data_IF_213757242771
#
_entry.id   IF_213757242771
#
_cell.length_a   1.000
_cell.length_b   1.000
_cell.length_c   1.000
_cell.angle_alpha   90.00
_cell.angle_beta   90.00
_cell.angle_gamma   90.00
#
_symmetry.space_group_name_H-M   'P 1'
#
loop_
_entity.id
_entity.type
_entity.pdbx_description
1 polymer ?
#
# COMPACT_ATOMS: atom_id res chain seq x y z
N UNK A 1 16.52 -32.36 9.98
CA UNK A 1 16.80 -32.37 11.78
C UNK A 1 16.66 -30.76 12.18
N UNK A 2 17.39 -29.59 11.41
CA UNK A 2 17.70 -28.41 11.78
C UNK A 2 15.79 -27.44 11.56
N UNK A 3 15.31 -27.93 10.39
CA UNK A 3 13.68 -27.47 10.56
C UNK A 3 13.03 -27.71 11.88
N UNK A 4 12.64 -28.69 12.63
CA UNK A 4 11.74 -28.45 13.36
C UNK A 4 12.33 -27.91 14.61
N UNK A 5 13.75 -27.59 14.72
CA UNK A 5 14.50 -26.56 15.78
C UNK A 5 14.02 -25.35 15.61
N UNK A 6 14.59 -24.94 14.18
CA UNK A 6 14.08 -23.10 13.74
C UNK A 6 11.95 -22.96 13.64
N UNK A 7 11.72 -24.38 13.54
CA UNK A 7 10.41 -23.99 13.54
C UNK A 7 9.92 -23.80 15.10
N UNK A 8 10.80 -24.68 16.18
CA UNK A 8 10.50 -24.68 17.73
C UNK A 8 10.57 -22.96 18.00
N UNK A 9 12.64 -22.39 17.83
CA UNK A 9 12.79 -21.19 18.33
C UNK A 9 11.30 -20.04 17.44
N UNK A 10 11.22 -20.13 16.27
CA UNK A 10 10.33 -18.89 15.59
C UNK A 10 8.99 -19.22 15.98
N UNK A 11 8.54 -19.99 16.45
CA UNK A 11 7.34 -20.31 17.57
C UNK A 11 7.34 -19.47 18.87
N UNK A 12 8.40 -19.44 19.56
CA UNK A 12 9.14 -18.85 20.63
C UNK A 12 9.19 -17.72 20.65
N UNK A 13 9.59 -16.85 19.62
CA UNK A 13 9.56 -15.34 18.83
C UNK A 13 7.74 -14.93 18.47
N UNK A 14 6.85 -15.59 18.69
CA UNK A 14 5.67 -15.09 18.84
C UNK A 14 4.37 -15.84 19.27
N UNK A 15 5.06 -15.49 20.68
CA UNK A 15 3.76 -15.83 21.63
C UNK A 15 3.28 -17.40 21.64
N UNK A 16 4.14 -18.37 20.30
CA UNK A 16 3.20 -19.60 20.36
C UNK A 16 3.03 -19.70 19.05
N UNK A 17 2.43 -18.89 18.25
CA UNK A 17 1.51 -19.17 16.81
C UNK A 17 2.22 -19.45 15.93
N UNK A 18 1.20 -21.21 15.57
CA UNK A 18 2.27 -21.72 14.25
C UNK A 18 1.67 -21.13 13.13
N UNK A 19 1.45 -20.10 13.25
CA UNK A 19 1.56 -19.47 11.62
C UNK A 19 1.79 -18.64 11.21
N UNK A 20 2.92 -17.75 9.85
CA UNK A 20 3.90 -17.52 9.94
C UNK A 20 4.91 -17.08 10.58
N UNK A 21 5.90 -15.76 10.07
CA UNK A 21 6.96 -15.77 10.58
C UNK A 21 7.13 -14.29 11.37
N UNK A 22 8.12 -14.27 12.39
CA UNK A 22 8.18 -12.81 13.11
C UNK A 22 7.85 -11.23 12.34
N UNK A 23 7.27 -10.48 12.52
CA UNK A 23 7.61 -9.29 11.83
C UNK A 23 8.37 -8.59 12.30
N UNK A 24 9.82 -7.83 11.95
CA UNK A 24 10.29 -6.93 12.36
C UNK A 24 12.28 -7.85 12.21
N UNK A 25 12.52 -8.58 13.02
CA UNK A 25 13.55 -9.52 13.10
C UNK A 25 14.55 -9.04 11.54
N UNK A 26 15.48 -9.21 11.45
CA UNK A 26 16.25 -9.35 10.41
C UNK A 26 16.63 -11.17 10.14
N UNK A 27 16.63 -11.72 11.11
CA UNK A 27 16.56 -13.04 10.91
C UNK A 27 14.99 -13.63 9.81
N UNK A 28 14.20 -13.72 10.02
CA UNK A 28 12.58 -13.25 9.17
C UNK A 28 13.33 -13.18 8.19
N UNK A 29 13.57 -12.04 7.77
CA UNK A 29 14.20 -11.97 6.23
C UNK A 29 14.68 -13.05 5.89
N UNK A 30 15.89 -13.46 6.09
CA UNK A 30 16.78 -14.86 5.42
C UNK A 30 15.88 -15.80 5.69
N UNK A 31 15.35 -16.24 6.56
CA UNK A 31 14.35 -17.33 6.72
C UNK A 31 13.13 -16.97 5.43
N UNK A 32 12.31 -16.09 5.30
CA UNK A 32 11.58 -15.90 3.76
C UNK A 32 12.63 -16.30 2.77
N UNK A 33 13.48 -15.73 2.68
CA UNK A 33 13.86 -15.66 1.29
C UNK A 33 14.38 -17.39 1.34
N UNK A 34 15.01 -18.36 2.37
CA UNK A 34 15.14 -19.60 1.91
C UNK A 34 13.76 -20.43 2.08
N UNK A 35 12.66 -19.80 2.37
CA UNK A 35 11.49 -20.43 1.90
C UNK A 35 10.75 -19.73 0.15
N UNK A 36 11.14 -19.34 -0.39
CA UNK A 36 11.15 -18.63 -1.31
C UNK A 36 12.21 -19.43 -2.56
N UNK A 37 13.23 -19.42 -2.08
CA UNK A 37 14.08 -20.47 -2.38
C UNK A 37 13.55 -21.52 -3.25
N UNK A 38 13.21 -22.48 -1.75
CA UNK A 38 12.34 -23.77 -2.05
C UNK A 38 11.29 -23.89 -2.69
N UNK A 39 10.43 -22.80 -2.85
CA UNK A 39 8.95 -22.18 -3.80
C UNK A 39 9.63 -22.25 -5.45
N UNK A 40 10.63 -22.01 -5.21
CA UNK A 40 11.40 -21.37 -6.88
C UNK A 40 11.88 -23.07 -7.45
N UNK A 41 12.22 -23.30 -6.61
CA UNK A 41 12.65 -24.63 -6.69
C UNK A 41 11.72 -25.84 -7.40
N UNK A 42 10.44 -25.72 -6.60
CA UNK A 42 9.10 -26.26 -6.73
C UNK A 42 8.74 -26.19 -8.39
N UNK A 43 8.74 -24.49 -8.41
CA UNK A 43 8.19 -24.25 -9.75
C UNK A 43 8.43 -24.72 -10.87
N UNK A 44 9.84 -24.76 -10.72
CA UNK A 44 11.18 -25.77 -11.58
C UNK A 44 11.55 -25.05 -12.78
N UNK A 45 12.87 -25.60 -13.01
CA UNK A 45 13.70 -24.56 -13.92
C UNK A 45 13.02 -24.50 -15.29
N UNK A 46 11.91 -25.59 -15.54
CA UNK A 46 11.57 -25.73 -17.05
C UNK A 46 10.58 -24.30 -16.98
N UNK A 47 10.00 -24.58 -16.38
CA UNK A 47 9.32 -22.83 -15.87
C UNK A 47 9.57 -21.62 -16.12
N UNK A 48 11.03 -21.57 -15.47
CA UNK A 48 11.95 -20.31 -14.88
C UNK A 48 13.22 -19.57 -16.61
N UNK A 49 13.16 -20.96 -17.35
CA UNK A 49 13.58 -20.96 -18.73
C UNK A 49 12.46 -19.92 -19.58
N UNK A 50 11.59 -19.88 -18.98
CA UNK A 50 10.03 -19.30 -20.08
C UNK A 50 10.19 -17.94 -19.85
N UNK A 51 10.76 -17.41 -19.30
CA UNK A 51 11.18 -16.13 -18.86
C UNK A 51 11.72 -15.08 -19.84
N UNK A 52 11.40 -13.95 -19.66
CA UNK A 52 12.12 -12.99 -21.14
C UNK A 52 12.74 -12.19 -20.02
N UNK A 53 12.42 -11.66 -19.03
CA UNK A 53 13.27 -10.91 -17.75
C UNK A 53 12.38 -11.71 -16.72
N UNK A 54 13.13 -11.25 -15.19
CA UNK A 54 12.58 -11.20 -14.12
C UNK A 54 12.88 -9.66 -13.23
N UNK A 55 12.73 -9.41 -12.57
CA UNK A 55 13.13 -8.72 -11.03
C UNK A 55 12.10 -9.44 -9.88
N UNK A 56 12.83 -9.47 -8.76
CA UNK A 56 12.19 -9.69 -7.86
C UNK A 56 12.97 -8.83 -6.80
N UNK A 57 11.95 -8.18 -5.65
CA UNK A 57 12.32 -7.57 -3.90
C UNK A 57 11.50 -8.03 -3.14
N UNK A 58 12.21 -8.91 -2.34
CA UNK A 58 11.75 -9.63 -0.69
C UNK A 58 10.63 -10.31 -0.89
N UNK A 59 9.62 -10.25 -1.55
CA UNK A 59 7.96 -10.78 -1.87
C UNK A 59 7.43 -10.42 -2.91
N UNK A 60 7.84 -9.57 -3.74
CA UNK A 60 7.14 -8.67 -4.72
C UNK A 60 8.03 -9.73 -6.25
N UNK A 61 7.34 -10.48 -7.08
CA UNK A 61 7.68 -10.62 -8.37
C UNK A 61 7.07 -9.61 -9.57
N UNK A 62 8.31 -9.56 -10.35
CA UNK A 62 8.10 -8.84 -11.97
C UNK A 62 8.24 -9.67 -12.65
N UNK A 63 7.84 -10.34 -13.64
CA UNK A 63 7.74 -11.79 -14.57
C UNK A 63 7.70 -11.38 -15.80
N UNK A 64 8.53 -11.46 -16.57
CA UNK A 64 8.10 -11.05 -18.42
C UNK A 64 8.29 -12.56 -19.27
N UNK A 65 6.80 -12.34 -19.42
CA UNK A 65 6.55 -13.66 -20.64
C UNK A 65 7.08 -13.04 -22.24
N UNK A 66 7.09 -13.80 -23.42
CA UNK A 66 6.37 -13.89 -24.67
C UNK A 66 5.17 -13.96 -24.74
N UNK A 67 4.78 -14.98 -24.01
CA UNK A 67 3.19 -15.00 -24.26
C UNK A 67 2.20 -15.12 -22.98
N UNK A 68 0.89 -14.70 -23.17
CA UNK A 68 -0.19 -14.62 -22.43
C UNK A 68 -0.37 -15.99 -21.59
N UNK A 69 0.00 -16.77 -22.19
CA UNK A 69 -0.21 -18.74 -21.98
C UNK A 69 0.95 -18.80 -21.24
N UNK A 70 2.36 -18.50 -21.53
CA UNK A 70 3.41 -18.71 -20.78
C UNK A 70 3.03 -17.99 -19.26
N UNK A 71 2.66 -17.09 -18.89
CA UNK A 71 2.51 -16.02 -17.77
C UNK A 71 1.42 -17.20 -16.99
N UNK A 72 0.33 -17.18 -17.67
CA UNK A 72 -0.93 -17.98 -16.84
C UNK A 72 -0.20 -19.60 -16.44
N UNK A 73 0.26 -20.27 -17.20
CA UNK A 73 1.13 -21.21 -16.88
C UNK A 73 2.23 -21.43 -15.97
N UNK A 74 3.11 -20.55 -15.64
CA UNK A 74 3.62 -20.10 -14.76
C UNK A 74 3.15 -19.70 -13.31
N UNK A 75 2.17 -18.53 -13.31
CA UNK A 75 1.30 -18.11 -12.07
C UNK A 75 0.75 -19.09 -11.80
N UNK A 76 0.13 -20.06 -12.12
CA UNK A 76 -0.75 -21.26 -11.66
C UNK A 76 0.36 -22.43 -10.91
N UNK A 77 1.62 -22.67 -11.76
CA UNK A 77 2.96 -23.59 -10.65
C UNK A 77 3.09 -22.87 -9.76
N UNK A 78 3.39 -21.38 -10.07
CA UNK A 78 3.46 -20.67 -8.47
C UNK A 78 2.62 -20.66 -7.47
N UNK A 79 1.61 -20.57 -7.52
CA UNK A 79 0.33 -20.74 -6.91
C UNK A 79 0.57 -22.19 -6.21
N UNK A 80 0.26 -23.50 -6.78
CA UNK A 80 0.23 -24.58 -6.60
C UNK A 80 1.86 -24.46 -5.53
N UNK A 81 3.42 -24.10 -6.05
CA UNK A 81 4.26 -24.65 -5.23
C UNK A 81 4.09 -23.46 -4.04
N UNK A 82 3.87 -22.11 -3.99
CA UNK A 82 3.30 -21.33 -2.44
C UNK A 82 2.51 -22.00 -1.33
N UNK A 83 1.46 -23.07 -1.79
CA UNK A 83 0.40 -23.83 -1.44
C UNK A 83 1.12 -24.90 -0.75
N UNK A 84 1.98 -25.69 -1.33
CA UNK A 84 2.67 -26.65 -0.48
C UNK A 84 3.69 -25.90 1.03
N UNK A 85 4.01 -24.70 1.13
CA UNK A 85 4.11 -23.92 2.23
C UNK A 85 3.28 -23.20 3.25
N UNK A 86 1.74 -23.65 2.78
CA UNK A 86 1.09 -22.47 3.70
C UNK A 86 0.55 -21.62 3.19
N UNK A 87 1.33 -20.83 2.07
CA UNK A 87 1.43 -19.55 2.03
C UNK A 87 0.20 -19.25 0.92
N UNK A 88 0.12 -18.36 0.56
CA UNK A 88 -0.88 -17.97 -0.04
C UNK A 88 -0.63 -15.99 -1.42
N UNK A 89 -0.87 -16.67 -2.38
CA UNK A 89 -0.57 -14.97 -3.02
C UNK A 89 -1.93 -14.30 -2.90
N UNK A 90 -1.43 -12.88 -2.65
CA UNK A 90 -2.24 -11.72 -2.40
C UNK A 90 -3.02 -11.66 -4.32
N UNK A 91 -4.60 -12.35 -4.24
CA UNK A 91 -5.19 -12.19 -5.39
C UNK A 91 -5.36 -11.06 -5.77
N UNK A 92 -5.47 -9.92 -5.03
CA UNK A 92 -5.71 -8.29 -5.57
C UNK A 92 -3.99 -7.35 -5.81
N UNK A 93 -3.54 -7.95 -5.21
CA UNK A 93 -2.45 -7.28 -5.69
C UNK A 93 -1.55 -8.36 -7.04
N UNK A 94 -2.39 -9.72 -7.38
CA UNK A 94 -1.26 -10.97 -8.46
C UNK A 94 -2.20 -10.74 -9.59
N UNK A 95 -1.27 -9.71 -10.81
CA UNK A 95 -2.39 -9.78 -12.06
C UNK A 95 -1.30 -10.59 -13.17
N UNK A 96 -2.05 -10.43 -14.31
CA UNK A 96 -1.06 -10.52 -15.89
C UNK A 96 -1.45 -9.27 -16.55
N UNK A 97 -0.54 -8.93 -17.27
CA UNK A 97 -0.53 -7.06 -17.88
C UNK A 97 -0.01 -7.13 -19.41
N UNK A 98 -0.75 -6.81 -20.15
CA UNK A 98 0.12 -6.78 -21.06
C UNK A 98 1.20 -5.51 -20.97
N UNK A 99 2.46 -5.83 -21.64
CA UNK A 99 3.46 -5.32 -21.29
C UNK A 99 2.84 -3.75 -21.79
N UNK A 100 2.58 -3.38 -23.39
CA UNK A 100 2.18 -2.78 -24.35
C UNK A 100 1.18 -1.71 -23.72
N UNK A 101 0.37 -1.97 -22.93
CA UNK A 101 -1.14 -1.51 -21.98
C UNK A 101 -0.37 -1.06 -20.86
N UNK A 102 0.94 -1.68 -20.20
CA UNK A 102 1.25 -1.12 -19.27
C UNK A 102 1.59 0.55 -19.35
N UNK A 103 0.71 1.15 -18.68
CA UNK A 103 1.07 2.88 -18.78
C UNK A 103 1.99 3.04 -17.88
N UNK A 104 3.26 3.41 -17.56
CA UNK A 104 3.90 4.01 -16.58
C UNK A 104 2.80 4.83 -15.99
N UNK A 105 2.86 4.67 -14.59
CA UNK A 105 2.23 5.70 -13.27
C UNK A 105 1.82 7.07 -13.93
N UNK A 106 0.99 7.57 -15.01
CA UNK A 106 1.03 9.25 -15.30
C UNK A 106 1.01 9.51 -13.52
N UNK A 107 -0.48 9.02 -12.52
CA UNK A 107 -0.76 9.84 -11.56
C UNK A 107 0.35 10.75 -11.12
N UNK A 108 1.67 10.39 -10.84
CA UNK A 108 2.09 11.02 -9.82
C UNK A 108 2.63 12.64 -10.65
N UNK A 109 2.83 12.23 -12.20
CA UNK A 109 2.83 13.63 -12.85
C UNK A 109 1.18 14.13 -12.82
N UNK A 110 0.26 13.71 -12.91
CA UNK A 110 -1.18 14.38 -12.78
C UNK A 110 -0.71 15.32 -11.27
N UNK A 111 -0.95 14.73 -10.32
CA UNK A 111 -1.22 15.49 -8.81
C UNK A 111 -0.13 16.34 -8.72
N UNK A 112 1.73 15.99 -9.26
CA UNK A 112 2.28 16.72 -8.76
C UNK A 112 2.52 18.14 -9.69
N UNK A 113 1.51 18.08 -10.98
CA UNK A 113 1.59 19.89 -11.37
C UNK A 113 0.48 20.65 -10.76
N UNK A 114 -0.11 19.85 -9.86
CA UNK A 114 -1.58 20.24 -9.43
C UNK A 114 -1.00 21.85 -8.31
N UNK A 115 -0.39 22.90 -8.13
CA UNK A 115 0.22 23.52 -7.53
C UNK A 115 -0.62 23.87 -6.50
N UNK A 116 -0.60 24.19 -4.93
CA UNK A 116 -1.23 24.59 -3.63
C UNK A 116 -0.56 25.81 -3.74
N UNK A 117 -0.97 27.04 -4.08
CA UNK A 117 -0.42 28.36 -3.38
C UNK A 117 -0.57 28.76 -1.84
N UNK A 118 0.69 29.12 -1.33
CA UNK A 118 0.71 29.69 0.45
C UNK A 118 -0.01 31.34 0.13
N UNK A 119 -0.82 31.51 1.28
CA UNK A 119 -1.08 32.94 1.40
C UNK A 119 -1.94 33.48 -0.22
N UNK A 120 -2.68 33.17 -0.56
CA UNK A 120 -3.34 33.35 -1.69
C UNK A 120 -4.81 33.02 -2.06
N UNK A 121 -5.88 34.27 -2.04
CA UNK A 121 -7.02 34.13 -2.34
C UNK A 121 -7.28 32.95 -3.34
N UNK A 122 -6.59 32.03 -4.33
CA UNK A 122 -6.96 31.29 -4.89
C UNK A 122 -6.32 30.19 -4.43
N UNK A 123 -6.19 29.59 -3.16
CA UNK A 123 -6.07 28.62 -2.43
C UNK A 123 -7.19 27.65 -2.30
N UNK A 124 -8.09 28.21 -1.52
CA UNK A 124 -9.75 27.46 -1.64
C UNK A 124 -9.44 27.03 -3.48
N UNK A 125 -9.85 27.59 -3.95
CA UNK A 125 -9.82 26.93 -5.52
C UNK A 125 -8.73 25.60 -5.66
N UNK A 126 -7.51 26.11 -5.43
CA UNK A 126 -6.56 24.79 -6.20
C UNK A 126 -6.54 23.82 -4.64
N UNK A 127 -6.89 23.78 -3.68
CA UNK A 127 -7.25 22.82 -2.88
C UNK A 127 -8.55 21.83 -3.33
N UNK A 128 -9.74 22.40 -3.97
CA UNK A 128 -10.40 21.97 -4.30
C UNK A 128 -10.49 21.57 -5.61
N UNK A 129 -9.45 21.79 -6.67
CA UNK A 129 -9.09 21.22 -7.47
C UNK A 129 -8.41 19.97 -7.45
N UNK A 130 -7.21 19.94 -6.54
CA UNK A 130 -6.73 18.92 -6.04
C UNK A 130 -7.25 17.94 -5.66
N UNK A 131 -8.33 18.17 -4.42
CA UNK A 131 -8.75 16.97 -3.91
C UNK A 131 -9.84 16.26 -4.95
N UNK A 132 -10.48 17.37 -6.26
CA UNK A 132 -11.67 16.64 -6.84
C UNK A 132 -10.34 16.03 -8.42
N UNK A 133 -9.13 15.95 -7.95
CA UNK A 133 -8.69 15.19 -9.01
C UNK A 133 -7.65 14.25 -8.47
N UNK A 134 -7.07 14.12 -6.93
CA UNK A 134 -7.12 13.06 -6.21
C UNK A 134 -8.28 11.94 -5.93
N UNK A 135 -9.57 12.42 -5.56
CA UNK A 135 -11.00 11.50 -5.81
C UNK A 135 -10.67 10.84 -6.90
N UNK A 136 -10.37 11.52 -7.98
CA UNK A 136 -10.68 10.80 -9.40
C UNK A 136 -9.71 10.03 -10.12
N UNK A 137 -8.44 10.02 -9.12
CA UNK A 137 -7.42 9.52 -9.61
C UNK A 137 -7.24 7.85 -8.42
N UNK A 138 -7.84 8.06 -7.08
CA UNK A 138 -7.71 7.11 -6.42
C UNK A 138 -9.21 6.21 -6.80
N UNK A 139 -10.23 6.81 -7.30
CA UNK A 139 -11.40 5.83 -8.30
C UNK A 139 -10.85 4.99 -9.33
N UNK A 140 -10.24 5.64 -10.19
CA UNK A 140 -9.93 5.18 -11.28
C UNK A 140 -8.23 3.92 -11.58
N UNK A 141 -7.66 4.21 -9.86
CA UNK A 141 -6.45 3.51 -9.81
C UNK A 141 -6.16 3.39 -8.26
N UNK A 142 -6.83 2.49 -7.92
CA UNK A 142 -7.03 2.01 -6.18
C UNK A 142 -5.65 1.76 -5.65
N UNK A 143 -4.40 2.69 -6.53
CA UNK A 143 -2.93 2.59 -5.60
C UNK A 143 -3.22 3.43 -4.08
N UNK A 144 -3.22 2.46 -2.69
CA UNK A 144 -3.33 3.03 -1.62
C UNK A 144 -1.67 4.58 -1.94
N UNK A 145 -0.49 4.41 -2.89
CA UNK A 145 0.18 5.54 -2.84
C UNK A 145 -0.04 7.05 -3.36
N UNK A 146 -1.80 6.87 -4.08
CA UNK A 146 -2.21 8.04 -3.81
C UNK A 146 -2.58 8.48 -2.94
N UNK A 147 -3.15 7.99 -2.37
CA UNK A 147 -3.97 8.38 -1.02
C UNK A 147 -2.73 9.36 0.16
N UNK A 148 -1.58 8.76 0.29
CA UNK A 148 -0.64 8.88 0.76
C UNK A 148 0.09 9.92 0.07
N UNK A 149 0.45 9.92 -0.79
CA UNK A 149 0.74 11.22 -1.88
C UNK A 149 -0.44 12.35 -1.91
N UNK A 150 -1.23 12.12 -1.72
CA UNK A 150 -2.39 12.89 -1.22
C UNK A 150 -2.74 13.99 -0.46
N UNK A 151 -1.95 13.43 0.66
CA UNK A 151 -1.75 13.87 2.04
C UNK A 151 -0.19 14.46 2.09
N UNK A 152 0.41 14.01 1.61
CA UNK A 152 1.78 14.38 1.77
C UNK A 152 1.90 15.40 1.21
N UNK A 153 1.49 15.88 -0.04
CA UNK A 153 1.36 17.41 -0.46
C UNK A 153 1.17 18.51 0.05
N UNK A 154 -0.44 18.85 0.15
CA UNK A 154 -0.34 19.74 0.78
C UNK A 154 -0.12 19.77 2.00
N UNK A 155 0.40 18.86 3.28
CA UNK A 155 1.07 19.07 4.43
C UNK A 155 2.24 19.99 4.11
N UNK A 156 3.06 20.10 3.06
CA UNK A 156 4.06 20.96 2.73
C UNK A 156 3.94 22.40 2.41
N UNK A 157 2.62 22.85 2.20
CA UNK A 157 1.79 23.84 2.30
C UNK A 157 0.92 24.73 3.47
N UNK A 158 1.48 25.29 4.53
CA UNK A 158 0.73 26.12 5.20
C UNK A 158 -1.33 26.48 4.27
N UNK A 159 -1.94 25.78 4.92
CA UNK A 159 -3.62 26.06 4.47
C UNK A 159 -3.74 26.96 5.33
N UNK A 160 -4.50 27.77 4.76
CA UNK A 160 -5.39 29.10 5.36
C UNK A 160 -6.25 28.70 6.33
N UNK A 161 -6.96 29.43 7.79
CA UNK A 161 -7.80 29.13 8.49
C UNK A 161 -9.38 29.33 7.85
N UNK A 162 -9.48 29.60 6.96
CA UNK A 162 -10.55 30.07 5.64
C UNK A 162 -11.30 29.20 5.25
N UNK A 163 -9.67 28.26 4.66
CA UNK A 163 -9.79 26.70 3.67
C UNK A 163 -9.87 25.48 4.45
N UNK A 164 -10.20 25.69 6.32
CA UNK A 164 -10.36 24.82 7.00
C UNK A 164 -11.10 23.72 6.70
N UNK A 165 -12.13 24.55 6.58
CA UNK A 165 -13.50 23.75 6.50
C UNK A 165 -13.35 22.84 5.14
N UNK A 166 -12.40 22.60 4.32
CA UNK A 166 -12.62 21.79 3.06
C UNK A 166 -11.58 20.86 3.60
N UNK A 167 -10.34 21.42 4.05
CA UNK A 167 -9.54 20.36 4.71
C UNK A 167 -9.76 19.45 5.15
N UNK A 168 -10.27 19.90 6.31
CA UNK A 168 -10.53 18.49 7.04
C UNK A 168 -11.38 17.50 6.88
N UNK A 169 -12.52 17.92 6.22
CA UNK A 169 -12.71 16.55 5.99
C UNK A 169 -12.46 15.98 4.55
N UNK A 170 -11.64 16.58 3.76
CA UNK A 170 -10.51 15.87 2.58
C UNK A 170 -10.13 14.83 3.54
N UNK A 171 -8.90 15.36 4.59
CA UNK A 171 -8.22 14.60 5.30
C UNK A 171 -8.76 13.27 5.68
N UNK A 172 -10.10 13.42 6.46
CA UNK A 172 -10.81 12.80 7.23
C UNK A 172 -11.53 11.61 6.27
N UNK A 173 -12.12 12.27 4.94
CA UNK A 173 -12.29 10.71 4.27
C UNK A 173 -11.11 9.96 3.47
N UNK A 174 -10.26 10.41 3.27
CA UNK A 174 -8.58 9.96 2.70
C UNK A 174 -8.12 8.80 3.50
N UNK A 175 -8.28 9.53 5.33
CA UNK A 175 -8.01 8.25 6.39
C UNK A 175 -9.15 7.12 6.50
N UNK A 176 -10.30 7.03 5.97
CA UNK A 176 -12.02 6.26 6.19
C UNK A 176 -11.21 5.36 5.05
N UNK A 177 -11.01 5.77 3.85
CA UNK A 177 -10.92 5.23 3.11
C UNK A 177 -9.70 4.38 2.95
N UNK A 178 -8.79 4.59 3.48
CA UNK A 178 -7.46 4.19 3.63
C UNK A 178 -6.64 4.47 4.99
N UNK A 179 -6.52 3.36 5.76
CA UNK A 179 -6.08 3.01 6.97
C UNK A 179 -4.94 3.06 7.15
N UNK A 180 -3.87 2.92 6.33
CA UNK A 180 -2.49 3.19 6.03
C UNK A 180 -2.26 4.91 5.87
N UNK A 181 -3.53 5.43 5.77
CA UNK A 181 -2.89 7.19 5.86
C UNK A 181 -3.41 7.74 7.31
N UNK A 182 -3.76 7.22 8.49
CA UNK A 182 -4.91 7.37 9.65
C UNK A 182 -3.71 7.78 10.70
N UNK A 183 -2.41 7.58 10.98
CA UNK A 183 -1.24 7.97 11.44
C UNK A 183 -0.78 9.86 10.33
N UNK A 184 -0.99 9.67 9.59
CA UNK A 184 -0.26 10.84 9.30
C UNK A 184 -1.37 12.16 9.24
N UNK A 185 -2.75 11.64 8.48
CA UNK A 185 -3.48 12.32 8.98
C UNK A 185 -3.96 13.17 10.85
N UNK A 186 -3.78 11.78 11.47
CA UNK A 186 -3.88 12.63 12.99
C UNK A 186 -2.40 13.32 13.25
N UNK A 187 -1.37 13.19 12.63
CA UNK A 187 -0.51 13.98 12.76
C UNK A 187 -0.72 15.79 12.26
N UNK A 188 -1.28 15.64 11.20
CA UNK A 188 -1.72 16.43 10.78
C UNK A 188 -2.81 17.89 11.38
N UNK A 189 -3.82 17.36 11.57
CA UNK A 189 -4.92 17.25 12.34
C UNK A 189 -4.74 18.00 13.73
N UNK A 190 -3.49 16.86 14.62
CA UNK A 190 -3.01 17.58 15.94
C UNK A 190 -2.09 18.77 15.43
N UNK A 191 -0.99 18.96 14.83
CA UNK A 191 -0.01 19.81 13.85
C UNK A 191 -1.56 21.35 14.03
N UNK A 192 -2.39 21.31 13.19
CA UNK A 192 -3.28 22.26 12.66
C UNK A 192 -3.79 22.68 14.10
N UNK A 193 -4.36 21.78 15.06
CA UNK A 193 -5.02 22.30 16.54
C UNK A 193 -3.98 22.63 17.50
N UNK A 194 -2.87 21.96 17.33
CA UNK A 194 -2.11 23.15 17.96
C UNK A 194 -1.35 24.30 17.42
N UNK A 195 -1.38 24.86 16.16
CA UNK A 195 -1.40 26.29 15.64
C UNK A 195 -2.84 27.14 15.58
N UNK A 196 -3.85 26.56 16.55
CA UNK A 196 -5.33 27.35 17.18
C UNK A 196 -6.44 27.04 16.09
N UNK A 197 -6.16 26.37 14.70
CA UNK A 197 -7.38 25.78 14.15
C UNK A 197 -8.47 25.26 14.89
N UNK A 198 -9.41 25.24 14.28
CA UNK A 198 -10.65 24.79 14.57
C UNK A 198 -11.05 23.17 14.84
N UNK A 199 -10.92 22.31 15.76
CA UNK A 199 -11.21 21.18 15.74
C UNK A 199 -12.90 20.73 15.60
N UNK A 200 -13.34 20.01 14.55
CA UNK A 200 -15.06 20.24 14.26
C UNK A 200 -15.45 19.28 15.08
N UNK A 201 -16.58 18.87 15.43
CA UNK A 201 -17.42 17.38 15.72
C UNK A 201 -16.87 16.23 15.02
N UNK A 202 -16.57 16.58 13.58
CA UNK A 202 -16.53 15.85 12.71
C UNK A 202 -15.55 14.33 13.06
N UNK A 203 -14.27 15.43 13.48
CA UNK A 203 -13.13 14.43 14.15
C UNK A 203 -13.19 13.32 15.53
N UNK A 204 -14.06 14.16 16.19
CA UNK A 204 -14.93 13.06 17.21
C UNK A 204 -15.98 12.15 16.61
N UNK A 205 -16.62 12.38 15.94
CA UNK A 205 -17.53 11.27 15.11
C UNK A 205 -16.93 10.03 14.01
N UNK A 206 -15.93 10.63 13.58
CA UNK A 206 -14.72 9.98 12.55
C UNK A 206 -13.80 8.88 13.73
N UNK A 207 -13.66 9.77 14.65
CA UNK A 207 -13.17 8.89 15.70
C UNK A 207 -14.06 7.61 16.40
N UNK A 208 -15.04 7.91 16.61
CA UNK A 208 -16.04 7.13 17.31
C UNK A 208 -16.28 5.93 16.39
N UNK A 209 -16.47 6.54 14.92
CA UNK A 209 -16.99 5.10 14.11
C UNK A 209 -15.96 4.00 13.68
N UNK A 210 -14.35 4.76 13.46
CA UNK A 210 -13.17 4.16 13.69
C UNK A 210 -12.95 3.18 14.21
N UNK A 211 -13.49 3.29 15.65
CA UNK A 211 -13.30 2.78 16.66
C UNK A 211 -14.73 1.24 16.76
N UNK A 212 -16.04 1.88 16.38
CA UNK A 212 -17.19 0.85 15.87
C UNK A 212 -16.99 0.01 14.95
N UNK A 213 -16.10 0.40 13.81
CA UNK A 213 -16.09 -0.33 12.35
C UNK A 213 -14.99 -1.46 13.09
N UNK A 214 -13.82 -1.15 13.66
CA UNK A 214 -12.84 -2.39 14.06
C UNK A 214 -12.51 -2.56 15.38
N UNK A 215 -14.03 -2.46 16.71
CA UNK A 215 -14.02 -3.06 17.61
C UNK A 215 -14.35 -4.63 17.59
N UNK A 216 -13.34 -5.72 18.28
CA UNK A 216 -13.66 -6.96 18.37
C UNK A 216 -15.46 -7.36 18.10
#
# INVERSE_FOLDING_TARGET
MFGNFIDALMRSCQDGQTIGIPVGPDTSRIISEFILCAVEQQVGQSNFAKLTADYHYMDDFFLCFSSHVDAEAFLAALRDAILAFDLQLNASKTRIINALEFNEERWPGDITQLRIRARSHNQRRDLMRFFSESIRLAKSWPDESISSFSIRKPSRVLIEKANWDIYEPFLLRIARENSNCLDSVVKIICTYAAAGYPIGARVKEFSEAMIEEHAP
#
